data_IF_415342587958
#
_entry.id   IF_415342587958
#
_cell.length_a   1.000
_cell.length_b   1.000
_cell.length_c   1.000
_cell.angle_alpha   90.00
_cell.angle_beta   90.00
_cell.angle_gamma   90.00
#
_symmetry.space_group_name_H-M   'P 1'
#
loop_
_entity.id
_entity.type
_entity.pdbx_description
1 polymer ?
#
# COMPACT_ATOMS: atom_id res chain seq x y z
N UNK A 1 -7.50 11.21 4.82
CA UNK A 1 -6.35 10.81 5.52
C UNK A 1 -5.13 10.89 3.96
N UNK A 2 -4.38 10.85 4.40
CA UNK A 2 -3.24 10.88 3.37
C UNK A 2 -2.37 9.56 3.21
N UNK A 3 -1.97 9.14 2.57
CA UNK A 3 -1.35 7.72 2.11
C UNK A 3 0.07 7.66 1.79
N UNK A 4 1.32 6.62 2.60
CA UNK A 4 2.64 7.35 2.07
C UNK A 4 2.97 9.18 1.62
N UNK A 5 2.78 9.79 2.63
CA UNK A 5 3.58 11.20 2.09
C UNK A 5 4.89 11.58 2.08
N UNK A 6 5.35 11.42 0.61
CA UNK A 6 6.69 11.46 0.19
C UNK A 6 7.02 12.40 -0.55
N UNK A 7 7.01 12.89 -1.52
CA UNK A 7 7.09 13.79 -2.96
C UNK A 7 6.03 14.74 -2.85
N UNK A 8 6.54 15.91 -3.04
CA UNK A 8 5.79 17.11 -3.85
C UNK A 8 4.24 17.66 -2.72
N UNK A 9 5.43 17.37 -1.32
CA UNK A 9 4.18 17.72 -0.36
C UNK A 9 3.61 19.22 0.05
N UNK A 10 4.21 20.23 -1.10
CA UNK A 10 3.84 21.47 -0.84
C UNK A 10 2.41 21.32 -2.16
N UNK A 11 2.28 20.40 -3.28
CA UNK A 11 1.04 20.22 -3.99
C UNK A 11 -0.05 19.70 -2.96
N UNK A 12 0.65 18.81 -2.24
CA UNK A 12 -0.25 17.97 -1.25
C UNK A 12 -1.28 19.04 -0.08
N UNK A 13 -0.19 19.78 0.46
CA UNK A 13 -0.52 21.14 1.12
C UNK A 13 -1.77 22.08 0.57
N UNK A 14 -0.95 22.28 -0.89
CA UNK A 14 -2.10 22.97 -1.28
C UNK A 14 -3.57 22.44 -1.63
N UNK A 15 -3.82 21.12 -2.09
CA UNK A 15 -4.66 20.32 -2.15
C UNK A 15 -5.86 20.31 -0.76
N UNK A 16 -5.17 20.38 0.40
CA UNK A 16 -5.71 19.82 1.62
C UNK A 16 -6.10 21.88 2.06
N UNK A 17 -5.49 23.11 1.95
CA UNK A 17 -5.67 24.25 2.32
C UNK A 17 -6.87 24.89 1.00
N UNK A 18 -6.58 24.26 -0.32
CA UNK A 18 -8.25 24.85 -0.86
C UNK A 18 -9.11 23.73 -0.63
N UNK A 19 -9.17 22.89 -1.08
CA UNK A 19 -10.53 22.09 -0.18
C UNK A 19 -10.95 21.96 1.40
N UNK A 20 -10.47 22.73 1.93
CA UNK A 20 -10.21 22.99 3.29
C UNK A 20 -10.38 21.18 4.26
N UNK A 21 -9.80 20.81 3.85
CA UNK A 21 -9.62 19.32 4.18
C UNK A 21 -9.13 18.80 5.56
N UNK A 22 -9.84 18.37 6.55
CA UNK A 22 -9.30 18.41 7.96
C UNK A 22 -8.81 16.91 7.72
N UNK A 23 -7.47 16.63 7.65
CA UNK A 23 -6.41 15.08 7.87
C UNK A 23 -6.80 14.24 9.39
N UNK A 24 -7.31 13.37 9.19
CA UNK A 24 -7.11 12.82 10.27
C UNK A 24 -6.68 11.98 10.79
N UNK A 25 -6.04 11.26 9.49
CA UNK A 25 -4.59 10.49 10.08
C UNK A 25 -3.82 10.40 8.72
N UNK A 26 -2.14 10.01 9.03
CA UNK A 26 -1.23 10.25 7.83
C UNK A 26 -1.18 8.14 8.08
N UNK A 27 -1.24 7.72 7.12
CA UNK A 27 -1.26 6.32 6.85
C UNK A 27 -0.26 5.95 6.07
N UNK A 28 1.01 4.53 6.70
CA UNK A 28 1.90 4.27 6.03
C UNK A 28 1.69 2.78 5.04
N UNK A 29 1.92 2.53 4.12
CA UNK A 29 1.71 1.30 4.00
C UNK A 29 2.83 0.27 4.04
N UNK A 30 4.21 0.72 3.87
CA UNK A 30 5.57 0.16 4.77
C UNK A 30 6.77 1.04 5.26
N UNK A 31 7.77 0.71 5.74
CA UNK A 31 8.80 1.75 6.29
C UNK A 31 9.66 2.07 5.17
N UNK A 32 10.02 1.50 4.30
CA UNK A 32 10.84 2.28 3.37
C UNK A 32 10.60 4.12 2.86
N UNK A 33 11.66 4.61 2.93
CA UNK A 33 11.28 6.22 2.78
C UNK A 33 11.21 7.19 1.87
N UNK A 34 11.44 6.11 0.93
CA UNK A 34 10.59 7.38 -0.21
C UNK A 34 9.12 6.59 -0.72
N UNK A 35 8.56 6.53 0.90
CA UNK A 35 7.30 6.43 1.58
C UNK A 35 7.10 7.13 2.92
N UNK A 36 7.63 7.56 3.68
CA UNK A 36 7.69 8.06 4.95
C UNK A 36 8.51 9.47 4.77
N UNK A 37 9.35 9.12 4.03
CA UNK A 37 10.30 10.54 4.40
C UNK A 37 9.30 12.08 4.80
N UNK A 38 7.79 12.23 4.01
CA UNK A 38 7.63 13.15 4.24
C UNK A 38 6.49 13.51 5.93
N UNK A 39 6.41 12.30 6.31
CA UNK A 39 5.44 11.81 7.81
C UNK A 39 6.03 13.80 8.41
N UNK A 40 6.95 13.62 8.77
CA UNK A 40 6.94 14.70 9.87
C UNK A 40 6.53 15.73 9.55
N UNK A 41 6.75 16.32 7.91
CA UNK A 41 5.87 17.87 7.47
C UNK A 41 4.55 17.39 7.66
N UNK A 42 4.16 16.59 7.33
CA UNK A 42 2.88 16.35 7.42
C UNK A 42 2.12 16.43 8.42
N UNK A 43 3.43 15.71 9.78
CA UNK A 43 2.84 16.18 11.66
C UNK A 43 2.59 17.19 11.33
N UNK A 44 3.14 18.24 11.38
CA UNK A 44 3.83 19.08 11.73
C UNK A 44 2.50 20.41 10.97
N UNK A 45 2.30 20.43 9.69
CA UNK A 45 1.08 21.05 9.67
C UNK A 45 -0.19 20.31 9.66
N UNK A 46 -0.77 18.94 9.48
CA UNK A 46 -1.77 18.49 9.86
C UNK A 46 -2.10 18.22 11.20
N UNK A 47 -0.87 18.17 12.42
CA UNK A 47 -1.24 17.16 13.43
C UNK A 47 -1.70 15.91 13.62
N UNK A 48 -1.93 15.22 12.42
CA UNK A 48 -2.87 14.07 12.35
C UNK A 48 -1.77 13.04 13.03
N UNK A 49 -1.98 12.01 13.68
CA UNK A 49 -0.98 11.22 14.10
C UNK A 49 -0.73 9.80 12.79
N UNK A 50 0.43 9.38 13.14
CA UNK A 50 0.71 8.10 12.18
C UNK A 50 0.23 7.17 12.75
N UNK A 51 -0.27 5.92 11.31
CA UNK A 51 -0.85 4.70 11.28
C UNK A 51 0.28 4.15 10.79
N UNK A 52 0.50 2.92 11.85
CA UNK A 52 1.72 2.17 10.72
C UNK A 52 1.14 0.57 11.01
N UNK A 53 1.60 -0.61 10.61
CA UNK A 53 1.09 -2.38 10.72
C UNK A 53 2.35 -2.31 11.87
N UNK A 54 1.97 -3.14 12.93
CA UNK A 54 2.60 -3.81 14.25
C UNK A 54 4.42 -4.34 14.16
N UNK A 55 4.23 -4.52 12.48
CA UNK A 55 5.84 -5.04 11.84
C UNK A 55 6.57 -4.04 12.05
N UNK A 56 6.38 -2.41 12.07
CA UNK A 56 7.06 -1.44 11.21
C UNK A 56 7.92 -1.07 12.11
N UNK A 57 9.21 -0.86 12.02
CA UNK A 57 10.36 -0.73 12.87
C UNK A 57 10.33 1.16 12.80
N UNK A 58 9.43 1.53 12.12
CA UNK A 58 9.39 3.10 12.39
C UNK A 58 8.51 3.67 13.45
N UNK A 59 8.83 4.41 14.20
CA UNK A 59 8.32 5.36 15.21
C UNK A 59 6.56 5.51 14.40
N UNK A 60 5.38 5.14 15.44
CA UNK A 60 4.04 5.13 14.77
C UNK A 60 3.61 6.15 16.29
N UNK A 61 2.22 6.57 16.01
CA UNK A 61 1.65 6.86 16.76
C UNK A 61 0.59 5.94 17.33
N UNK A 62 -0.28 5.03 16.34
CA UNK A 62 -1.22 4.03 16.25
C UNK A 62 -0.95 3.34 15.67
N UNK A 63 -1.06 1.97 15.95
CA UNK A 63 -0.60 0.40 15.80
C UNK A 63 -1.82 0.05 14.43
N UNK A 64 -1.63 -0.51 13.65
CA UNK A 64 -3.15 -1.56 13.06
C UNK A 64 -2.18 -3.01 13.01
N UNK A 65 -2.89 -3.92 12.49
CA UNK A 65 -3.11 -5.12 12.13
C UNK A 65 -4.08 -5.64 10.95
N UNK A 66 -3.80 -6.94 10.46
CA UNK A 66 -4.59 -7.33 9.53
C UNK A 66 -6.00 -7.68 10.01
N UNK A 67 -6.62 -7.13 9.33
CA UNK A 67 -8.22 -7.11 9.17
C UNK A 67 -8.81 -5.87 9.77
N UNK A 68 -8.52 -4.90 10.76
CA UNK A 68 -8.54 -3.74 11.50
C UNK A 68 -9.40 -3.29 10.09
N UNK A 69 -9.98 -1.81 10.70
CA UNK A 69 -10.61 -0.94 10.18
C UNK A 69 -9.84 0.35 10.65
N UNK A 70 -9.22 1.27 9.40
CA UNK A 70 -9.05 2.82 9.85
C UNK A 70 -10.08 3.50 9.32
N UNK A 71 -11.04 4.23 10.60
CA UNK A 71 -12.02 4.87 10.03
C UNK A 71 -12.47 6.55 9.81
N UNK A 72 -12.12 7.30 8.38
CA UNK A 72 -11.91 8.57 8.90
C UNK A 72 -13.38 9.12 8.16
N UNK A 73 -13.36 10.45 8.14
CA UNK A 73 -15.14 11.03 7.83
C UNK A 73 -16.35 9.48 7.92
N UNK A 74 -17.02 9.74 6.52
CA UNK A 74 -18.20 8.65 6.66
C UNK A 74 -17.53 7.51 6.17
N UNK A 75 -16.12 7.16 5.83
CA UNK A 75 -15.44 6.24 5.20
C UNK A 75 -14.88 5.52 5.79
N UNK A 76 -14.02 4.65 5.48
CA UNK A 76 -13.43 2.70 6.69
C UNK A 76 -12.23 2.60 5.14
N UNK A 77 -11.24 2.22 5.50
CA UNK A 77 -10.47 1.20 4.80
C UNK A 77 -9.70 0.25 6.13
N UNK A 78 -10.21 -1.45 5.21
CA UNK A 78 -10.03 -2.23 6.03
C UNK A 78 -8.34 -2.42 5.63
N UNK A 79 -7.75 -2.97 6.97
CA UNK A 79 -6.02 -2.99 6.92
C UNK A 79 -6.11 -4.57 6.16
N UNK A 80 -4.94 -5.15 4.98
CA UNK A 80 -4.72 -6.77 4.47
C UNK A 80 -3.02 -6.20 5.38
N UNK A 81 -2.52 -6.84 5.47
CA UNK A 81 -1.55 -7.36 5.92
C UNK A 81 -0.62 -8.14 4.89
N UNK A 82 -0.01 -7.68 4.12
CA UNK A 82 0.29 -8.20 2.58
C UNK A 82 2.41 -7.95 2.55
N UNK A 83 3.08 -8.86 3.41
CA UNK A 83 4.49 -9.02 3.88
C UNK A 83 4.78 -9.29 2.59
N UNK A 84 6.04 -9.54 1.83
CA UNK A 84 6.76 -10.01 0.85
C UNK A 84 7.98 -8.90 0.50
N UNK A 85 7.37 -7.45 0.03
CA UNK A 85 8.42 -6.53 -0.16
C UNK A 85 8.97 -5.74 0.99
N UNK A 86 8.46 -5.86 1.98
CA UNK A 86 8.90 -5.29 3.69
C UNK A 86 8.17 -6.63 4.53
N UNK A 87 8.44 -6.37 5.66
CA UNK A 87 7.45 -7.71 6.46
C UNK A 87 6.44 -6.43 7.33
N UNK A 88 6.40 -5.22 6.66
CA UNK A 88 5.48 -4.42 7.73
C UNK A 88 4.48 -4.02 6.42
N UNK A 89 4.91 -4.26 5.02
CA UNK A 89 3.84 -3.84 3.91
C UNK A 89 2.13 -4.22 4.28
N UNK A 90 1.52 -3.36 3.92
CA UNK A 90 -0.22 -3.61 4.22
C UNK A 90 -0.35 -2.92 2.85
N UNK A 91 -2.15 -3.65 2.31
CA UNK A 91 -2.61 -2.86 1.82
C UNK A 91 -3.96 -2.42 2.43
N UNK A 92 -5.27 -0.89 1.49
CA UNK A 92 -5.81 -0.82 2.64
C UNK A 92 -6.55 -0.79 0.99
N UNK A 93 -8.19 -1.33 1.84
CA UNK A 93 -9.09 -1.70 0.96
C UNK A 93 -10.41 -0.91 1.47
N UNK A 94 -11.41 -0.18 0.41
CA UNK A 94 -12.29 0.54 1.00
C UNK A 94 -12.63 1.61 -0.40
N UNK A 95 -14.71 1.40 -0.20
CA UNK A 95 -15.16 2.27 -0.97
C UNK A 95 -14.32 2.37 -2.54
N UNK A 96 -14.65 0.43 -2.84
CA UNK A 96 -14.81 0.24 -4.31
C UNK A 96 -12.90 0.52 -4.63
N UNK A 97 -11.86 0.85 -3.71
CA UNK A 97 -10.60 0.91 -4.22
C UNK A 97 -9.29 0.09 -3.50
N UNK A 98 -8.34 -0.29 -3.96
CA UNK A 98 -7.19 -0.64 -3.15
C UNK A 98 -6.08 0.45 -3.07
N UNK A 99 -5.52 0.52 -2.28
CA UNK A 99 -4.06 1.19 -2.32
C UNK A 99 -3.29 -0.13 -1.85
N UNK A 100 -2.07 -0.29 -2.52
CA UNK A 100 -1.57 -1.31 -2.42
C UNK A 100 -0.09 -1.26 -2.45
N UNK A 101 0.13 0.08 -1.86
CA UNK A 101 1.59 0.48 -1.81
C UNK A 101 2.35 -0.62 -2.72
N UNK A 102 3.62 -1.32 -2.21
CA UNK A 102 4.80 -2.20 -3.01
C UNK A 102 4.52 -3.41 -3.23
N UNK A 103 3.31 -3.65 -2.51
CA UNK A 103 2.65 -5.25 -2.82
C UNK A 103 2.37 -5.33 -3.74
N UNK A 104 1.55 -4.81 -4.85
CA UNK A 104 1.27 -4.95 -6.28
C UNK A 104 1.43 -3.64 -6.94
N UNK A 105 1.82 -3.57 -8.46
CA UNK A 105 2.03 -2.47 -8.86
C UNK A 105 1.24 -2.76 -10.26
N UNK A 106 0.75 -1.50 -11.20
CA UNK A 106 0.23 -2.17 -12.65
C UNK A 106 1.34 -2.69 -13.59
N UNK A 107 0.96 -4.12 -13.16
CA UNK A 107 2.16 -5.06 -14.71
C UNK A 107 2.92 -5.27 -14.13
N UNK A 108 3.14 -5.01 -12.80
CA UNK A 108 4.38 -5.70 -12.24
C UNK A 108 4.15 -6.12 -10.29
N UNK A 109 5.03 -6.13 -9.74
CA UNK A 109 4.83 -6.20 -7.98
C UNK A 109 6.63 -5.36 -7.72
N UNK A 110 6.29 -5.03 -5.93
CA UNK A 110 7.67 -4.61 -5.32
C UNK A 110 8.56 -5.54 -5.10
N UNK A 111 9.88 -5.44 -5.78
CA UNK A 111 11.26 -5.61 -5.64
C UNK A 111 11.08 -6.66 -4.02
N UNK A 112 12.08 -7.57 -3.65
CA UNK A 112 12.02 -8.33 -2.50
C UNK A 112 13.46 -8.54 -2.26
N UNK A 113 14.51 -8.23 -2.89
CA UNK A 113 16.04 -7.85 -2.77
C UNK A 113 16.34 -7.13 -1.40
N UNK A 114 15.22 -6.28 -1.06
CA UNK A 114 15.39 -5.74 0.08
C UNK A 114 15.38 -5.56 1.34
N UNK A 115 15.90 -5.40 2.51
CA UNK A 115 16.35 -5.84 4.30
C UNK A 115 13.97 -5.98 4.33
N UNK A 116 14.34 -7.34 5.03
CA UNK A 116 12.46 -7.67 4.91
C UNK A 116 11.73 -8.26 3.39
N UNK A 117 12.16 -8.21 2.80
CA UNK A 117 11.81 -8.89 1.70
C UNK A 117 11.87 -10.33 1.88
N UNK A 118 11.01 -10.92 0.38
CA UNK A 118 10.50 -12.63 0.67
C UNK A 118 9.63 -12.74 -0.35
N UNK A 119 10.03 -13.64 -1.47
CA UNK A 119 9.35 -13.94 -1.89
C UNK A 119 8.63 -14.98 -2.07
N UNK A 120 8.89 -15.96 -1.07
CA UNK A 120 7.41 -16.49 -0.37
C UNK A 120 6.31 -15.94 0.33
N UNK A 121 6.61 -15.04 0.99
CA UNK A 121 5.18 -14.36 1.55
C UNK A 121 5.13 -13.27 0.52
N UNK A 122 5.54 -12.68 -0.43
CA UNK A 122 4.88 -11.60 -1.64
C UNK A 122 4.03 -13.00 -2.19
N UNK A 123 3.92 -13.73 -1.92
CA UNK A 123 3.60 -14.83 -3.21
C UNK A 123 2.20 -15.18 -2.46
N UNK A 124 2.46 -15.21 -1.65
CA UNK A 124 0.95 -15.18 -0.12
C UNK A 124 0.23 -14.60 -0.05
N UNK A 125 1.03 -13.22 -0.33
CA UNK A 125 0.47 -11.82 0.08
C UNK A 125 -0.25 -11.68 -1.62
N UNK A 126 0.11 -12.21 -2.57
CA UNK A 126 -0.58 -12.14 -3.72
C UNK A 126 -1.81 -13.06 -3.87
N UNK A 127 -1.35 -14.48 -4.19
CA UNK A 127 -2.33 -15.62 -4.28
C UNK A 127 -3.24 -15.82 -3.65
N UNK A 128 -2.70 -15.74 -2.19
CA UNK A 128 -4.17 -15.90 -0.89
C UNK A 128 -4.81 -14.85 -0.20
N UNK A 129 -4.22 -13.53 -0.55
CA UNK A 129 -5.01 -12.41 -0.21
C UNK A 129 -5.15 -11.46 -1.71
N UNK A 130 -4.70 -11.12 -2.26
CA UNK A 130 -5.49 -10.24 -3.28
C UNK A 130 -6.57 -10.94 -4.93
N UNK A 131 -5.76 -11.99 -4.72
CA UNK A 131 -6.37 -13.07 -5.86
C UNK A 131 -7.79 -13.52 -5.26
N UNK A 132 -8.45 -13.16 -3.55
CA UNK A 132 -9.20 -13.42 -3.26
C UNK A 132 -10.39 -12.19 -3.52
N UNK A 133 -9.86 -10.93 -3.96
CA UNK A 133 -10.33 -9.65 -3.54
C UNK A 133 -11.03 -9.40 -4.94
N UNK A 134 -12.18 -8.93 -4.95
CA UNK A 134 -13.25 -8.06 -5.88
C UNK A 134 -12.19 -7.80 -7.69
N UNK A 135 -12.44 -7.89 -7.79
CA UNK A 135 -12.02 -7.61 -9.78
C UNK A 135 -12.49 -6.28 -10.09
N UNK A 136 -13.35 -5.81 -9.29
CA UNK A 136 -13.44 -4.39 -9.72
C UNK A 136 -12.92 -2.99 -9.02
N UNK A 137 -11.83 -3.73 -7.99
CA UNK A 137 -11.38 -2.79 -7.18
C UNK A 137 -10.41 -2.06 -8.29
N UNK A 138 -10.40 -0.92 -8.30
CA UNK A 138 -9.51 0.11 -8.84
C UNK A 138 -8.40 0.13 -8.22
N UNK A 139 -7.35 -0.27 -8.34
CA UNK A 139 -6.09 -0.20 -7.81
C UNK A 139 -5.21 0.89 -8.10
N UNK A 140 -4.50 1.07 -6.62
CA UNK A 140 -3.72 2.65 -6.75
C UNK A 140 -2.32 2.29 -5.80
N UNK A 141 -1.13 2.12 -6.49
CA UNK A 141 -0.35 1.04 -6.66
C UNK A 141 0.38 2.73 -5.64
N UNK A 142 2.25 2.07 -4.89
CA UNK A 142 2.82 3.10 -4.81
C UNK A 142 3.74 3.72 -5.84
N UNK A 143 4.01 3.37 -6.57
CA UNK A 143 4.61 3.56 -7.60
C UNK A 143 4.13 3.50 -9.23
N UNK A 144 4.20 4.43 -9.54
CA UNK A 144 3.79 4.00 -11.58
C UNK A 144 4.47 3.99 -12.36
N UNK A 145 5.09 2.73 -12.10
CA UNK A 145 6.34 2.18 -12.88
C UNK A 145 5.46 1.09 -14.33
N UNK A 146 3.63 1.61 -14.59
CA UNK A 146 3.26 0.69 -15.62
C UNK A 146 2.82 1.81 -16.31
N UNK A 147 2.15 1.00 -17.55
CA UNK A 147 1.37 1.38 -18.62
C UNK A 147 0.82 2.73 -18.39
N UNK A 148 0.13 2.38 -16.96
CA UNK A 148 -0.78 3.51 -16.63
C UNK A 148 -0.87 3.50 -15.15
N UNK A 149 -1.35 4.41 -14.78
CA UNK A 149 -1.22 5.18 -13.29
C UNK A 149 -1.91 4.52 -12.21
N UNK A 150 -3.33 3.74 -12.72
CA UNK A 150 -4.15 2.93 -12.12
C UNK A 150 -4.80 1.99 -12.51
N UNK A 151 -5.38 0.22 -12.00
CA UNK A 151 -5.58 -0.30 -13.07
C UNK A 151 -7.08 -1.17 -12.27
N UNK A 152 -7.25 -2.60 -12.10
CA UNK A 152 -8.46 -3.32 -11.76
C UNK A 152 -7.46 -4.20 -10.85
N UNK A 153 -8.00 -4.93 -9.74
CA UNK A 153 -7.70 -5.97 -9.62
C UNK A 153 -7.73 -6.99 -10.30
N UNK A 154 -8.95 -7.33 -11.16
CA UNK A 154 -9.47 -8.14 -11.96
C UNK A 154 -8.31 -8.13 -13.47
N UNK A 155 -7.90 -6.80 -14.25
CA UNK A 155 -6.83 -6.52 -14.83
C UNK A 155 -6.12 -7.17 -14.31
N UNK A 156 -5.11 -7.26 -13.64
CA UNK A 156 -4.33 -7.45 -12.63
C UNK A 156 -4.28 -9.05 -12.80
N UNK A 157 -4.96 -9.76 -12.78
CA UNK A 157 -5.11 -11.19 -12.83
C UNK A 157 -5.52 -11.25 -14.31
N UNK A 158 -5.87 -10.51 -15.47
CA UNK A 158 -5.43 -11.62 -16.65
C UNK A 158 -4.12 -10.58 -17.42
N UNK A 159 -3.53 -9.59 -16.67
CA UNK A 159 -2.69 -9.38 -17.80
C UNK A 159 -1.22 -9.27 -17.07
N UNK A 160 -0.96 -9.32 -15.74
CA UNK A 160 0.49 -9.06 -14.94
C UNK A 160 1.05 -10.12 -14.73
N UNK A 161 2.10 -10.80 -15.56
CA UNK A 161 2.46 -11.39 -15.38
C UNK A 161 3.06 -12.16 -13.71
N UNK A 162 2.74 -11.62 -12.99
CA UNK A 162 3.40 -11.44 -11.51
C UNK A 162 2.10 -12.28 -10.75
N UNK A 163 0.75 -11.87 -11.34
CA UNK A 163 -0.16 -12.77 -10.81
C UNK A 163 -0.91 -13.68 -11.89
N UNK A 164 0.07 -14.08 -12.73
CA UNK A 164 -0.44 -15.41 -13.53
C UNK A 164 -0.55 -16.57 -12.53
N UNK A 165 -1.44 -17.56 -12.43
CA UNK A 165 -1.51 -18.69 -11.57
C UNK A 165 -0.48 -19.57 -12.00
N UNK A 166 0.31 -20.02 -10.87
CA UNK A 166 1.49 -20.59 -10.69
C UNK A 166 1.52 -21.52 -9.18
N UNK A 167 2.38 -22.28 -9.03
CA UNK A 167 2.99 -23.01 -8.06
C UNK A 167 3.61 -22.03 -7.29
N UNK A 168 3.88 -22.05 -6.16
CA UNK A 168 4.70 -21.37 -5.33
C UNK A 168 6.35 -21.69 -5.66
N UNK A 169 6.95 -22.70 -5.67
CA UNK A 169 8.04 -22.81 -6.55
C UNK A 169 8.54 -21.83 -7.66
N UNK A 170 6.93 -22.55 -8.44
CA UNK A 170 7.32 -21.51 -10.08
C UNK A 170 7.30 -20.13 -9.41
N UNK A 171 6.86 -19.03 -8.60
CA UNK A 171 6.79 -17.98 -8.45
C UNK A 171 8.63 -17.79 -7.83
N UNK A 172 8.81 -18.58 -7.00
CA UNK A 172 10.39 -18.36 -6.51
C UNK A 172 11.65 -18.62 -7.59
N UNK A 173 11.08 -19.35 -8.04
CA UNK A 173 12.30 -19.64 -9.40
C UNK A 173 12.32 -18.33 -10.36
N UNK A 174 11.16 -17.71 -10.38
CA UNK A 174 10.62 -16.60 -11.33
C UNK A 174 11.61 -15.36 -10.72
N UNK A 175 11.72 -15.04 -9.62
CA UNK A 175 11.94 -14.23 -8.51
C UNK A 175 13.14 -13.64 -7.75
N UNK A 176 14.16 -15.13 -7.87
CA UNK A 176 15.05 -15.47 -7.29
C UNK A 176 15.98 -15.63 -8.25
#
# INVERSE_FOLDING_TARGET
IIIDPSWNLMELELIIKNNNLKIKYIVNTHYHDDHTRGNQEMVDSTKAPIIQHESSTLKNDIIVKDGDFIEFGNSKLKVLHTPGHSNDSICLVGDGNIFSGDTLFVGNCGRIDLPGGSASKLYHSLFDVLHSLDDDLVLYPGHNYGPTEVSTIGKEKMTNMIMQKRTEQQFLDMMG
#
